data_IF_279228810096
#
_entry.id   IF_279228810096
#
_cell.length_a   1.000
_cell.length_b   1.000
_cell.length_c   1.000
_cell.angle_alpha   90.00
_cell.angle_beta   90.00
_cell.angle_gamma   90.00
#
_symmetry.space_group_name_H-M   'P 1'
#
loop_
_entity.id
_entity.type
_entity.pdbx_description
1 polymer ?
#
# COMPACT_ATOMS: atom_id res chain seq x y z
N UNK A 1 -31.03 2.34 -8.80
CA UNK A 1 -31.08 2.19 -7.04
C UNK A 1 -30.73 3.74 -6.80
N UNK A 2 -31.12 3.62 -6.20
CA UNK A 2 -30.40 5.48 -5.21
C UNK A 2 -29.18 5.05 -4.52
N UNK A 3 -28.10 5.85 -4.83
CA UNK A 3 -26.60 5.41 -3.72
C UNK A 3 -27.15 5.70 -2.51
N UNK A 4 -28.33 6.15 -1.74
CA UNK A 4 -28.78 5.37 -0.27
C UNK A 4 -29.21 4.27 -0.46
N UNK A 5 -29.87 4.01 -1.36
CA UNK A 5 -30.36 2.54 -1.22
C UNK A 5 -29.09 1.67 -1.04
N UNK A 6 -27.75 1.88 -1.93
CA UNK A 6 -26.58 0.97 -2.22
C UNK A 6 -26.06 1.00 -0.65
N UNK A 7 -25.77 2.59 -0.48
CA UNK A 7 -24.98 2.49 1.02
C UNK A 7 -25.70 1.22 2.24
N UNK A 8 -27.01 1.53 2.08
CA UNK A 8 -27.76 0.68 3.57
C UNK A 8 -27.30 -0.88 2.98
N UNK A 9 -27.41 -1.06 1.62
CA UNK A 9 -27.32 -2.83 1.04
C UNK A 9 -25.78 -2.92 1.48
N UNK A 10 -24.76 -1.91 1.56
CA UNK A 10 -23.39 -2.31 1.61
C UNK A 10 -22.75 -2.57 3.14
N UNK A 11 -23.71 -1.64 4.26
CA UNK A 11 -23.54 -1.54 5.48
C UNK A 11 -24.08 -2.89 6.24
N UNK A 12 -25.02 -3.56 5.00
CA UNK A 12 -25.69 -4.52 5.83
C UNK A 12 -24.75 -6.13 5.48
N UNK A 13 -24.21 -5.43 4.36
CA UNK A 13 -23.10 -6.81 4.08
C UNK A 13 -21.94 -6.47 5.17
N UNK A 14 -21.06 -5.41 5.51
CA UNK A 14 -20.08 -5.24 6.65
C UNK A 14 -20.39 -5.66 7.41
N UNK A 15 -21.82 -5.36 8.32
CA UNK A 15 -22.36 -5.76 9.26
C UNK A 15 -22.46 -7.15 9.40
N UNK A 16 -22.97 -7.74 8.51
CA UNK A 16 -23.24 -9.29 8.40
C UNK A 16 -21.60 -9.93 8.02
N UNK A 17 -20.90 -10.04 7.73
CA UNK A 17 -19.11 -10.35 7.54
C UNK A 17 -18.09 -10.07 8.81
N UNK A 18 -19.12 -8.74 9.56
CA UNK A 18 -17.62 -8.52 10.63
C UNK A 18 -18.85 -9.48 11.90
N UNK A 19 -20.07 -9.22 12.02
CA UNK A 19 -20.69 -10.45 12.83
C UNK A 19 -20.39 -11.65 12.86
N UNK A 20 -19.79 -12.80 11.46
CA UNK A 20 -19.57 -13.63 11.10
C UNK A 20 -18.26 -14.10 11.14
N UNK A 21 -17.03 -12.89 11.26
CA UNK A 21 -15.59 -13.27 11.04
C UNK A 21 -14.85 -12.07 11.84
N UNK A 22 -15.63 -11.47 12.72
CA UNK A 22 -15.00 -10.23 13.60
C UNK A 22 -14.23 -9.48 12.80
N UNK A 23 -13.62 -8.60 13.10
CA UNK A 23 -12.79 -7.59 12.65
C UNK A 23 -11.11 -7.65 12.56
N UNK A 24 -11.13 -7.92 11.40
CA UNK A 24 -9.90 -8.61 10.74
C UNK A 24 -8.73 -7.94 11.10
N UNK A 25 -8.41 -7.00 11.35
CA UNK A 25 -7.09 -5.91 11.66
C UNK A 25 -6.08 -6.19 10.45
N UNK A 26 -6.74 -6.13 9.31
CA UNK A 26 -6.36 -5.87 7.75
C UNK A 26 -5.58 -4.65 7.69
N UNK A 27 -4.24 -4.49 7.34
CA UNK A 27 -3.17 -5.28 7.03
C UNK A 27 -2.23 -4.83 8.33
N UNK A 28 -1.65 -6.26 7.89
CA UNK A 28 -0.23 -6.32 8.83
C UNK A 28 0.94 -5.71 8.45
N UNK A 29 1.03 -4.36 9.19
CA UNK A 29 2.34 -3.88 8.93
C UNK A 29 2.78 -2.80 10.43
N UNK A 30 3.84 -3.04 11.15
CA UNK A 30 4.44 -2.25 12.30
C UNK A 30 4.34 -0.87 12.25
N UNK A 31 4.60 -0.11 11.12
CA UNK A 31 4.59 1.14 10.30
C UNK A 31 4.12 1.61 8.99
N UNK A 32 3.68 3.33 9.16
CA UNK A 32 3.20 3.05 7.84
C UNK A 32 4.11 3.13 6.62
N UNK A 33 5.45 3.48 6.69
CA UNK A 33 6.33 3.01 5.76
C UNK A 33 6.12 1.29 5.12
N UNK A 34 6.00 0.52 5.93
CA UNK A 34 6.25 -0.73 5.99
C UNK A 34 4.45 -1.30 5.21
N UNK A 35 3.67 -0.37 5.77
CA UNK A 35 2.48 -0.68 5.09
C UNK A 35 2.50 -0.23 3.44
N UNK A 36 3.18 0.69 2.94
CA UNK A 36 3.53 1.85 1.89
C UNK A 36 4.31 0.92 1.15
N UNK A 37 4.94 -0.07 1.61
CA UNK A 37 6.18 -0.67 1.01
C UNK A 37 5.48 -2.51 0.75
N UNK A 38 4.71 -2.56 1.68
CA UNK A 38 3.69 -4.17 1.28
C UNK A 38 2.73 -3.63 0.17
N UNK A 39 2.03 -2.29 0.17
CA UNK A 39 1.18 -1.90 -0.84
C UNK A 39 1.50 -2.50 -2.33
N UNK A 40 2.87 -1.83 -2.52
CA UNK A 40 3.76 -1.96 -4.01
C UNK A 40 4.05 -3.66 -4.02
N UNK A 41 4.78 -4.54 -3.26
CA UNK A 41 5.41 -5.60 -3.02
C UNK A 41 4.20 -6.43 -3.27
N UNK A 42 2.66 -6.15 -2.95
CA UNK A 42 1.37 -7.05 -2.92
C UNK A 42 1.15 -7.24 -4.29
N UNK A 43 1.30 -6.06 -5.37
CA UNK A 43 0.94 -6.61 -6.81
C UNK A 43 1.27 -7.39 -7.80
N UNK A 44 0.16 -8.14 -8.15
CA UNK A 44 0.24 -9.63 -8.51
C UNK A 44 1.16 -10.64 -7.78
N UNK A 45 1.08 -10.49 -6.50
CA UNK A 45 1.82 -11.66 -5.40
C UNK A 45 0.93 -12.00 -4.42
N UNK A 46 1.01 -13.67 -3.80
CA UNK A 46 0.61 -13.78 -2.99
C UNK A 46 0.95 -13.10 -1.49
N UNK A 47 0.07 -12.81 -0.13
CA UNK A 47 0.64 -12.18 0.49
C UNK A 47 2.26 -13.15 1.08
N UNK A 48 1.91 -14.22 1.53
CA UNK A 48 2.83 -14.76 1.91
C UNK A 48 4.37 -14.77 1.46
N UNK A 49 4.50 -13.86 0.28
CA UNK A 49 5.68 -14.13 -0.48
C UNK A 49 5.94 -12.57 -0.16
N UNK A 50 5.25 -11.82 0.10
CA UNK A 50 5.07 -10.28 0.70
C UNK A 50 5.88 -10.57 1.77
N UNK A 51 5.38 -10.92 2.72
CA UNK A 51 5.89 -11.45 3.99
C UNK A 51 7.25 -11.57 3.78
N UNK A 52 7.72 -12.95 3.52
CA UNK A 52 9.35 -13.08 3.26
C UNK A 52 10.13 -12.08 2.59
N UNK A 53 9.79 -11.27 1.58
CA UNK A 53 10.17 -9.71 1.11
C UNK A 53 10.33 -8.83 2.45
N UNK A 54 9.58 -8.21 3.30
CA UNK A 54 9.52 -7.54 4.39
C UNK A 54 9.91 -8.40 5.11
N UNK A 55 10.20 -9.41 5.73
CA UNK A 55 11.23 -10.29 6.60
C UNK A 55 12.85 -10.14 6.33
N UNK A 56 13.16 -10.03 4.70
CA UNK A 56 14.57 -9.47 4.02
C UNK A 56 14.85 -8.38 4.43
N UNK A 57 13.89 -7.54 4.51
CA UNK A 57 14.06 -6.01 4.60
C UNK A 57 14.60 -5.86 6.03
N UNK A 58 13.46 -6.03 7.12
CA UNK A 58 13.69 -6.02 8.45
C UNK A 58 15.30 -6.55 8.61
N UNK A 59 15.07 -7.70 8.53
CA UNK A 59 16.56 -8.24 8.93
C UNK A 59 18.05 -7.63 8.28
N UNK A 60 17.73 -6.85 7.13
CA UNK A 60 18.45 -5.95 6.34
C UNK A 60 18.69 -4.74 7.03
N UNK A 61 17.91 -4.33 7.96
CA UNK A 61 17.59 -3.45 8.21
C UNK A 61 17.33 -2.18 7.03
N UNK A 62 16.77 -2.46 6.17
CA UNK A 62 16.80 -1.24 5.04
C UNK A 62 15.25 -1.15 5.12
N UNK A 63 14.05 -1.19 5.62
CA UNK A 63 12.58 -1.01 6.06
C UNK A 63 12.66 0.47 6.18
N UNK A 64 13.39 0.82 5.84
CA UNK A 64 12.81 2.67 6.57
C UNK A 64 13.07 3.66 5.48
N UNK A 65 12.61 4.90 5.14
CA UNK A 65 12.56 5.25 3.83
C UNK A 65 14.06 5.96 3.90
N UNK A 66 14.73 6.42 4.71
CA UNK A 66 16.20 6.92 4.57
C UNK A 66 17.36 5.78 3.89
N UNK A 67 16.97 4.50 4.23
CA UNK A 67 17.56 3.56 4.46
C UNK A 67 17.89 2.94 2.76
N UNK A 68 16.20 2.30 2.72
CA UNK A 68 15.47 2.52 1.35
C UNK A 68 15.80 3.43 0.33
N UNK A 69 15.63 4.60 0.10
CA UNK A 69 15.89 5.68 -0.56
C UNK A 69 17.52 5.33 -1.03
N UNK A 70 18.32 5.87 -0.21
CA UNK A 70 19.86 5.60 -0.44
C UNK A 70 20.32 4.03 -0.71
N UNK A 71 19.40 3.05 -0.94
CA UNK A 71 20.23 1.67 -1.37
C UNK A 71 20.60 1.61 -2.64
N UNK A 72 21.04 0.49 -2.82
CA UNK A 72 21.44 0.07 -4.43
C UNK A 72 20.08 -0.67 -4.82
N UNK A 73 19.97 -0.19 -6.18
CA UNK A 73 18.97 -1.18 -6.66
C UNK A 73 19.20 -2.18 -7.10
N UNK A 74 20.06 -2.88 -6.98
CA UNK A 74 20.31 -4.54 -7.33
C UNK A 74 20.36 -4.78 -5.90
N UNK A 75 20.74 -4.74 -4.71
CA UNK A 75 20.35 -5.15 -2.98
C UNK A 75 18.94 -5.02 -2.93
N UNK A 76 17.99 -3.90 -3.11
CA UNK A 76 16.74 -3.62 -3.29
C UNK A 76 16.24 -4.90 -3.67
N UNK A 77 16.28 -5.16 -5.10
CA UNK A 77 15.85 -6.25 -6.06
C UNK A 77 15.73 -7.63 -5.27
N UNK A 78 17.24 -7.69 -4.74
CA UNK A 78 17.61 -9.36 -4.38
C UNK A 78 16.71 -9.13 -2.93
N UNK A 79 16.48 -8.54 -1.86
CA UNK A 79 15.78 -8.28 -1.29
C UNK A 79 14.11 -8.60 -1.21
N UNK A 80 13.80 -8.10 -1.97
CA UNK A 80 12.56 -8.45 -2.07
C UNK A 80 12.14 -9.35 -3.37
N UNK A 81 12.99 -10.16 -3.83
CA UNK A 81 12.81 -11.34 -4.59
C UNK A 81 11.94 -12.04 -4.35
N UNK A 82 11.36 -12.47 -3.72
CA UNK A 82 10.44 -13.06 -2.80
C UNK A 82 9.04 -12.87 -3.17
N UNK A 83 8.92 -11.55 -3.12
CA UNK A 83 7.68 -11.18 -4.28
C UNK A 83 7.22 -11.45 -5.33
N UNK A 84 8.05 -11.62 -6.47
CA UNK A 84 8.05 -12.09 -7.59
C UNK A 84 8.12 -10.63 -8.70
N UNK A 85 8.76 -10.20 -9.78
CA UNK A 85 8.65 -9.05 -10.32
C UNK A 85 9.21 -8.26 -9.67
N UNK A 86 10.45 -8.46 -9.04
CA UNK A 86 11.07 -8.16 -8.11
C UNK A 86 11.87 -6.70 -9.15
N UNK A 87 12.09 -7.02 -10.04
CA UNK A 87 12.58 -6.10 -10.98
C UNK A 87 12.11 -4.53 -10.93
N UNK A 88 10.94 -4.73 -11.68
CA UNK A 88 9.87 -3.92 -11.86
C UNK A 88 9.33 -3.28 -10.68
N UNK A 89 9.15 -3.99 -8.94
CA UNK A 89 8.98 -3.34 -8.28
C UNK A 89 9.46 -2.93 -7.96
N UNK A 90 10.96 -3.17 -7.38
CA UNK A 90 11.85 -2.18 -7.08
C UNK A 90 11.88 -0.50 -7.86
N UNK A 91 11.76 -0.46 -9.13
CA UNK A 91 11.13 0.52 -9.53
C UNK A 91 10.04 1.12 -9.52
N UNK A 92 9.11 0.69 -9.49
CA UNK A 92 7.86 1.05 -8.71
C UNK A 92 8.25 1.75 -7.18
N UNK A 93 8.96 0.95 -6.35
CA UNK A 93 9.23 1.49 -5.30
C UNK A 93 10.46 2.95 -4.90
N UNK A 94 10.90 2.53 -5.76
CA UNK A 94 11.75 3.97 -6.36
C UNK A 94 11.22 4.88 -6.70
N UNK A 95 10.41 4.94 -7.44
CA UNK A 95 9.79 6.17 -7.83
C UNK A 95 8.68 6.67 -7.04
N UNK A 96 7.78 5.98 -6.03
CA UNK A 96 7.27 6.15 -4.91
C UNK A 96 8.42 6.74 -3.79
N UNK A 97 9.60 6.14 -3.80
CA UNK A 97 10.28 6.85 -2.59
C UNK A 97 10.87 8.55 -3.11
N UNK A 98 10.81 8.49 -4.29
CA UNK A 98 11.30 9.81 -5.22
C UNK A 98 10.16 10.77 -5.00
N UNK A 99 9.23 10.15 -5.23
CA UNK A 99 7.80 11.30 -5.08
C UNK A 99 7.66 11.90 -3.68
N UNK A 100 7.98 11.07 -2.69
CA UNK A 100 7.93 11.47 -1.36
C UNK A 100 9.07 12.49 -1.06
N UNK A 101 10.46 11.88 -1.29
CA UNK A 101 11.58 12.81 -1.28
C UNK A 101 11.05 14.31 -1.89
N UNK A 102 10.43 13.98 -3.57
CA UNK A 102 10.33 15.82 -4.07
C UNK A 102 9.33 16.53 -3.28
N UNK A 103 8.28 15.97 -3.29
CA UNK A 103 6.60 16.86 -1.99
C UNK A 103 6.80 16.54 -1.46
N UNK A 104 7.52 15.67 -0.23
CA UNK A 104 6.92 15.94 1.14
C UNK A 104 8.64 15.53 2.19
N UNK A 105 9.64 16.18 1.69
CA UNK A 105 10.83 16.83 2.06
C UNK A 105 11.22 14.83 2.80
N UNK A 106 11.00 13.85 2.65
CA UNK A 106 11.27 12.72 3.25
C UNK A 106 10.12 11.98 4.30
N UNK A 107 9.06 13.09 4.46
CA UNK A 107 8.31 12.99 5.80
C UNK A 107 7.14 12.10 5.76
N UNK A 108 6.70 10.98 5.74
CA UNK A 108 5.49 10.33 5.23
C UNK A 108 4.12 10.87 6.14
N UNK A 109 4.92 11.52 7.47
CA UNK A 109 3.95 12.16 8.32
C UNK A 109 3.15 13.29 7.22
N UNK A 110 3.87 13.89 6.62
CA UNK A 110 3.49 15.28 6.40
C UNK A 110 3.21 14.87 4.75
N UNK A 111 3.26 13.64 4.40
CA UNK A 111 2.59 13.07 3.31
C UNK A 111 0.69 12.79 3.64
N UNK A 112 0.72 12.62 4.24
CA UNK A 112 -0.26 12.19 5.23
C UNK A 112 -1.24 13.52 5.71
N UNK A 113 -0.76 14.15 5.88
CA UNK A 113 -1.23 15.07 6.60
C UNK A 113 -1.93 16.09 5.10
N UNK A 114 -1.51 16.10 4.26
CA UNK A 114 -2.22 16.61 2.67
C UNK A 114 -3.52 16.37 2.44
N UNK A 115 -4.00 16.71 2.00
CA UNK A 115 -5.35 16.52 1.51
C UNK A 115 -5.39 15.36 1.15
N UNK A 116 -6.30 14.39 1.38
CA UNK A 116 -6.57 12.85 0.64
C UNK A 116 -6.97 12.86 -0.73
N UNK A 117 -7.56 13.80 -1.25
CA UNK A 117 -8.03 13.77 -2.43
C UNK A 117 -7.16 13.77 -3.41
N UNK A 118 -6.80 15.12 -2.95
CA UNK A 118 -5.25 15.65 -3.39
C UNK A 118 -4.12 14.84 -4.19
N UNK A 119 -4.09 14.21 -2.38
CA UNK A 119 -3.16 13.22 -2.42
C UNK A 119 -3.35 11.73 -3.22
N UNK A 120 -4.14 11.42 -3.48
CA UNK A 120 -4.49 10.41 -4.16
C UNK A 120 -4.53 10.71 -5.87
N UNK A 121 -4.96 11.82 -6.28
CA UNK A 121 -4.28 12.17 -7.64
C UNK A 121 -2.79 12.35 -7.81
N UNK A 122 -1.91 12.45 -6.94
CA UNK A 122 -0.57 12.89 -6.86
C UNK A 122 -0.28 11.22 -6.80
N UNK A 123 -0.29 10.21 -5.82
CA UNK A 123 -0.09 9.10 -5.90
C UNK A 123 -0.61 8.25 -7.43
N UNK A 124 -1.09 8.36 -8.03
CA UNK A 124 -1.77 7.86 -9.40
C UNK A 124 -0.97 8.94 -10.65
N UNK A 125 -0.19 9.12 -10.43
CA UNK A 125 0.82 9.91 -10.89
C UNK A 125 2.03 9.36 -10.83
N UNK A 126 2.13 8.48 -9.77
CA UNK A 126 3.40 7.67 -9.81
C UNK A 126 3.69 6.90 -10.39
N UNK A 127 4.88 6.51 -11.41
CA UNK A 127 4.62 5.41 -12.07
C UNK A 127 4.65 4.16 -11.68
N UNK A 128 3.77 2.95 -11.53
CA UNK A 128 3.92 1.79 -11.16
C UNK A 128 2.81 1.69 -9.84
N UNK A 129 2.16 3.07 -9.77
CA UNK A 129 1.33 2.91 -8.47
C UNK A 129 -0.69 3.91 -9.34
N UNK A 130 -1.16 2.00 -9.46
CA UNK A 130 -2.38 2.55 -9.84
C UNK A 130 -3.75 2.73 -8.88
N UNK A 131 -5.23 2.46 -9.09
CA UNK A 131 -5.81 2.88 -8.19
C UNK A 131 -6.13 2.04 -7.07
N UNK A 132 -5.70 0.52 -6.99
CA UNK A 132 -6.08 -0.43 -5.88
C UNK A 132 -4.62 0.05 -4.98
N UNK A 133 -3.63 0.48 -5.67
CA UNK A 133 -2.62 0.49 -4.64
C UNK A 133 -2.35 1.58 -4.09
N UNK A 134 -2.74 2.89 -4.90
CA UNK A 134 -3.21 4.52 -4.10
C UNK A 134 -3.84 4.37 -2.55
N UNK A 135 -5.43 3.59 -3.12
CA UNK A 135 -6.87 3.77 -2.04
C UNK A 135 -6.31 2.56 -0.88
N UNK A 136 -4.88 1.55 -1.52
CA UNK A 136 -4.35 0.68 -0.18
C UNK A 136 -3.95 1.66 0.66
N UNK A 137 -2.53 2.40 0.44
CA UNK A 137 -2.00 3.43 0.28
C UNK A 137 -2.65 4.62 1.40
N UNK A 138 -3.30 4.81 0.94
CA UNK A 138 -4.27 5.64 1.35
C UNK A 138 -5.13 5.81 2.78
N UNK A 139 -5.78 4.06 2.55
CA UNK A 139 -6.89 3.77 3.55
C UNK A 139 -5.77 2.91 5.03
N UNK A 140 -5.00 2.01 4.65
CA UNK A 140 -4.15 1.06 5.44
C UNK A 140 -3.10 2.02 6.11
N UNK A 141 -1.96 2.54 5.41
CA UNK A 141 -1.07 3.45 5.35
C UNK A 141 -1.35 4.90 6.49
N UNK A 142 -2.02 5.39 5.72
CA UNK A 142 -2.79 7.11 5.86
C UNK A 142 -4.05 7.43 7.07
N UNK A 143 -4.68 5.73 7.02
CA UNK A 143 -5.62 6.07 7.77
C UNK A 143 -7.20 7.08 7.16
N UNK A 144 -6.84 7.00 5.85
CA UNK A 144 -8.04 8.09 5.28
C UNK A 144 -9.62 7.13 4.96
N UNK A 145 -10.40 7.57 4.54
CA UNK A 145 -11.55 6.90 4.25
C UNK A 145 -11.78 6.36 2.77
N UNK A 146 -11.12 5.55 2.39
CA UNK A 146 -10.96 5.24 0.91
C UNK A 146 -11.37 3.71 0.42
N UNK A 147 -12.38 3.74 -0.40
CA UNK A 147 -12.84 2.35 -0.48
C UNK A 147 -12.14 1.73 -1.71
N UNK A 148 -11.18 0.42 -1.45
CA UNK A 148 -10.04 -0.14 -2.16
C UNK A 148 -11.50 -1.10 -2.78
N UNK A 149 -10.82 -0.90 -4.24
CA UNK A 149 -11.68 -2.15 -5.08
C UNK A 149 -10.67 -2.69 -5.93
N UNK A 150 -10.33 -3.89 -5.08
CA UNK A 150 -9.19 -4.69 -5.87
C UNK A 150 -10.12 -5.97 -6.73
N UNK A 151 -9.51 -6.90 -7.13
CA UNK A 151 -9.69 -8.11 -8.18
C UNK A 151 -10.85 -8.66 -7.36
N UNK A 152 -11.14 -8.59 -6.37
CA UNK A 152 -12.06 -9.87 -5.58
C UNK A 152 -13.18 -8.89 -5.29
N UNK A 153 -12.99 -7.55 -4.76
CA UNK A 153 -14.38 -6.77 -4.99
C UNK A 153 -14.93 -6.58 -6.10
N UNK A 154 -14.49 -6.29 -7.37
CA UNK A 154 -14.65 -6.63 -8.84
C UNK A 154 -15.32 -7.59 -9.14
N UNK A 155 -15.70 -8.80 -8.09
CA UNK A 155 -16.35 -10.49 -7.90
C UNK A 155 -17.41 -10.47 -7.46
N UNK A 156 -17.71 -9.35 -6.44
CA UNK A 156 -19.60 -9.60 -5.56
C UNK A 156 -19.80 -8.62 -6.32
#
# INVERSE_FOLDING_TARGET
MSDKAIGKQLKAIYRALCKAYGPQHWWPGDTPFEVLVGAVLTQNTAWVNVEKAIANLKRERVLTFSRMINAAPEKLALLIRPSGYFNIKTKRLRHLLLFIHTHYSDSIARMFSADPARLRQQLLEVNGIGPETADSILLYAGEKPFFVVDAYTRRI
#
